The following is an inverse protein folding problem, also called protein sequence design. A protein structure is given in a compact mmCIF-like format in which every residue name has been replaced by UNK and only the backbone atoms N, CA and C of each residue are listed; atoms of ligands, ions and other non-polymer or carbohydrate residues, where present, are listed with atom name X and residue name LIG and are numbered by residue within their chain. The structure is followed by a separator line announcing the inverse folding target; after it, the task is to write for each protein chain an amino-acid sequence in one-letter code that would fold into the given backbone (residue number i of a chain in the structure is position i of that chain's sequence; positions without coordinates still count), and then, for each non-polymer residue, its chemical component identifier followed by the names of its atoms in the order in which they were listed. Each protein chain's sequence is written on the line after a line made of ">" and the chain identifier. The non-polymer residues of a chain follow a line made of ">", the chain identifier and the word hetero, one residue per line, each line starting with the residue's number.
data_IF_934771032976
#
_entry.id   IF_934771032976
#
_cell.length_a   1.000
_cell.length_b   1.000
_cell.length_c   1.000
_cell.angle_alpha   90.00
_cell.angle_beta   90.00
_cell.angle_gamma   90.00
#
_symmetry.space_group_name_H-M   'P 1'
#
loop_
_entity.id
_entity.type
_entity.pdbx_description
1 polymer ?
#
# COMPACT_ATOMS: atom_id res chain seq x y z
N UNK A 1 78.82 5.11 42.65
CA UNK A 1 77.37 5.47 42.58
C UNK A 1 76.53 4.07 42.48
N UNK A 2 76.54 3.38 43.55
CA UNK A 2 75.64 2.07 43.73
C UNK A 2 74.41 2.28 42.60
N UNK A 3 74.08 1.32 41.73
CA UNK A 3 72.92 0.89 41.02
C UNK A 3 72.08 0.37 41.60
N UNK A 4 70.91 0.93 41.97
CA UNK A 4 68.95 -0.05 42.71
C UNK A 4 68.55 -0.75 41.58
N UNK A 5 67.67 -2.21 41.91
CA UNK A 5 67.44 -2.81 40.94
C UNK A 5 65.86 -2.01 40.42
N UNK A 6 65.66 -1.79 39.20
CA UNK A 6 64.85 -0.91 38.40
C UNK A 6 63.33 -1.63 38.50
N UNK A 7 63.37 -2.96 38.24
CA UNK A 7 61.96 -3.67 38.28
C UNK A 7 62.20 -5.49 39.16
N UNK A 8 60.76 -5.59 39.66
CA UNK A 8 60.64 -6.77 40.20
C UNK A 8 58.91 -7.72 40.08
N UNK A 9 59.13 -8.40 39.60
CA UNK A 9 57.79 -9.24 39.39
C UNK A 9 57.39 -10.46 40.78
N UNK A 10 58.71 -10.34 41.83
CA UNK A 10 58.62 -11.69 42.37
C UNK A 10 57.69 -11.68 43.22
N UNK A 11 56.91 -10.95 43.98
CA UNK A 11 55.85 -10.77 45.00
C UNK A 11 54.49 -10.98 44.60
N UNK A 12 54.38 -10.21 43.19
CA UNK A 12 52.91 -9.87 42.33
C UNK A 12 51.94 -10.91 42.85
N UNK A 13 52.60 -12.22 41.99
CA UNK A 13 51.52 -13.18 42.43
C UNK A 13 50.67 -13.71 43.72
N UNK A 14 51.95 -13.44 45.21
CA UNK A 14 51.82 -13.97 46.21
C UNK A 14 50.62 -13.29 46.67
N UNK A 15 50.62 -12.20 46.27
CA UNK A 15 49.90 -10.51 46.46
C UNK A 15 48.46 -10.91 46.16
N UNK A 16 48.64 -11.23 45.04
CA UNK A 16 47.10 -11.66 43.60
C UNK A 16 46.04 -12.95 44.46
N UNK A 17 47.08 -14.21 44.99
CA UNK A 17 46.23 -14.90 45.42
C UNK A 17 45.83 -15.13 46.78
N UNK A 18 46.65 -13.62 47.72
CA UNK A 18 46.48 -13.99 49.35
C UNK A 18 45.01 -13.53 49.25
N UNK A 19 44.34 -12.78 48.76
CA UNK A 19 42.42 -12.57 48.68
C UNK A 19 41.84 -13.37 47.36
N UNK A 20 42.85 -14.24 46.72
CA UNK A 20 42.04 -15.12 45.32
C UNK A 20 41.88 -13.97 44.45
N UNK A 21 42.46 -14.31 43.24
CA UNK A 21 41.93 -13.38 42.22
C UNK A 21 40.40 -13.65 41.25
N UNK A 22 39.20 -12.98 41.78
CA UNK A 22 37.67 -13.00 41.43
C UNK A 22 37.90 -13.10 40.16
N UNK A 23 36.49 -13.46 39.65
CA UNK A 23 35.97 -13.72 38.37
C UNK A 23 34.98 -13.22 38.32
N UNK A 24 34.24 -12.09 37.16
CA UNK A 24 33.49 -11.35 36.99
C UNK A 24 32.18 -12.49 37.34
N UNK A 25 31.10 -11.73 37.88
CA UNK A 25 29.79 -12.29 38.51
C UNK A 25 29.06 -12.22 36.79
N UNK A 26 28.22 -13.45 36.65
CA UNK A 26 27.22 -13.58 35.71
C UNK A 26 26.01 -13.13 36.31
N UNK A 27 25.09 -12.25 35.80
CA UNK A 27 23.58 -12.07 36.22
C UNK A 27 22.80 -12.49 34.90
N UNK A 28 21.87 -12.67 35.48
CA UNK A 28 20.91 -13.42 34.31
C UNK A 28 20.58 -12.00 33.45
N UNK A 29 20.77 -10.62 33.73
CA UNK A 29 20.33 -9.67 32.90
C UNK A 29 21.76 -8.97 32.46
N UNK A 30 22.81 -8.95 31.48
CA UNK A 30 23.62 -8.04 30.90
C UNK A 30 23.37 -6.62 30.66
N UNK A 31 24.31 -5.98 31.00
CA UNK A 31 24.48 -4.57 30.78
C UNK A 31 23.76 -4.16 28.88
N UNK A 32 22.93 -3.39 28.52
CA UNK A 32 22.88 -2.72 27.44
C UNK A 32 24.18 -1.82 26.94
N UNK A 33 24.78 -1.76 27.87
CA UNK A 33 25.89 -0.51 27.42
C UNK A 33 26.44 -0.65 25.93
N UNK A 34 26.74 0.02 25.09
CA UNK A 34 27.26 -0.68 23.77
C UNK A 34 26.25 -1.72 22.45
N UNK A 35 25.16 -1.66 22.80
CA UNK A 35 23.90 -2.10 21.95
C UNK A 35 23.82 -0.69 21.16
N UNK A 36 23.01 -0.97 20.03
CA UNK A 36 22.72 -0.04 18.80
C UNK A 36 21.24 0.95 19.58
N UNK A 37 21.74 2.16 19.19
CA UNK A 37 20.57 3.11 19.92
C UNK A 37 19.35 2.90 19.15
N UNK A 38 19.70 2.56 18.03
CA UNK A 38 18.41 2.60 17.38
C UNK A 38 18.16 1.17 17.64
N UNK A 39 18.08 -0.02 17.55
CA UNK A 39 18.13 -1.30 18.12
C UNK A 39 16.87 -0.98 20.08
N UNK A 40 17.84 -0.48 20.96
CA UNK A 40 17.22 0.00 22.41
C UNK A 40 16.26 0.57 21.87
N UNK A 41 15.86 1.87 21.30
CA UNK A 41 14.76 2.64 20.86
C UNK A 41 13.46 1.82 20.50
N UNK A 42 13.89 0.51 19.44
CA UNK A 42 12.59 -0.34 18.95
C UNK A 42 12.36 -1.59 20.22
N UNK A 43 13.32 -2.10 20.50
CA UNK A 43 13.06 -2.93 21.76
C UNK A 43 12.48 -1.84 22.97
N UNK A 44 12.11 -0.70 23.35
CA UNK A 44 11.66 -0.49 24.66
C UNK A 44 10.15 0.01 24.08
N UNK A 45 9.73 0.60 22.61
CA UNK A 45 8.37 0.00 22.10
C UNK A 45 7.86 -1.28 21.70
N UNK A 46 8.31 -2.11 21.64
CA UNK A 46 7.84 -3.65 21.48
C UNK A 46 7.54 -4.13 23.02
N UNK A 47 8.46 -3.58 23.61
CA UNK A 47 7.91 -3.87 25.56
C UNK A 47 6.97 -3.41 25.97
N UNK A 48 6.79 -1.95 25.56
CA UNK A 48 5.80 -0.98 25.91
C UNK A 48 4.79 -1.49 25.45
N UNK A 49 4.46 -2.14 23.77
CA UNK A 49 3.43 -2.19 23.06
C UNK A 49 2.84 -3.88 23.42
N UNK A 50 3.75 -5.00 23.94
CA UNK A 50 2.87 -6.17 24.30
C UNK A 50 2.04 -6.46 25.35
N UNK A 51 1.04 -7.41 24.40
CA UNK A 51 -0.31 -7.67 25.58
C UNK A 51 0.50 -8.45 26.25
N UNK A 52 -0.51 -9.05 27.31
CA UNK A 52 -0.50 -9.50 28.42
C UNK A 52 -0.76 -10.79 27.41
N UNK A 53 0.03 -11.97 27.97
CA UNK A 53 -0.07 -13.30 27.48
C UNK A 53 -1.50 -13.72 26.80
N UNK A 54 -2.17 -13.92 27.76
CA UNK A 54 -3.93 -14.19 28.19
C UNK A 54 -4.06 -13.28 26.79
N UNK A 55 -4.41 -11.99 26.62
CA UNK A 55 -4.79 -11.59 25.63
C UNK A 55 -4.03 -11.98 23.91
N UNK A 56 -2.50 -12.37 23.93
CA UNK A 56 -2.20 -12.76 22.80
C UNK A 56 -2.53 -14.10 22.26
N UNK A 57 -2.96 -15.29 23.13
CA UNK A 57 -3.29 -16.03 22.99
C UNK A 57 -4.89 -16.26 22.38
N UNK A 58 -5.56 -15.03 22.96
CA UNK A 58 -7.45 -15.28 22.18
C UNK A 58 -7.09 -14.83 20.74
N UNK A 59 -5.89 -13.65 21.01
CA UNK A 59 -5.87 -13.18 19.47
C UNK A 59 -5.60 -13.82 18.76
N UNK A 60 -4.31 -14.98 19.06
CA UNK A 60 -3.76 -16.05 18.37
C UNK A 60 -4.83 -17.22 17.75
N UNK A 61 -6.12 -17.08 18.77
CA UNK A 61 -6.93 -18.16 18.22
C UNK A 61 -7.77 -17.42 17.84
N UNK A 62 -8.64 -16.42 17.79
CA UNK A 62 -9.20 -15.59 16.87
C UNK A 62 -8.78 -15.43 15.14
N UNK A 63 -7.79 -15.20 14.79
CA UNK A 63 -6.84 -14.92 13.91
C UNK A 63 -6.51 -16.84 13.56
N UNK A 64 -6.87 -17.88 13.87
CA UNK A 64 -6.96 -19.12 13.48
C UNK A 64 -8.01 -19.81 13.39
N UNK A 65 -9.15 -18.98 13.60
CA UNK A 65 -10.30 -19.00 13.53
C UNK A 65 -10.60 -19.26 11.96
N UNK A 66 -11.49 -20.20 11.22
CA UNK A 66 -11.67 -19.78 9.91
C UNK A 66 -13.31 -19.12 9.64
N UNK A 67 -13.60 -17.99 8.97
CA UNK A 67 -14.16 -17.16 8.35
C UNK A 67 -15.14 -17.90 7.67
N UNK A 68 -16.26 -18.17 7.37
CA UNK A 68 -17.33 -18.13 6.15
C UNK A 68 -17.62 -16.91 5.71
N UNK A 69 -17.55 -16.62 4.56
CA UNK A 69 -17.87 -15.44 4.22
C UNK A 69 -18.81 -15.87 3.19
N UNK A 70 -20.75 -15.61 2.76
CA UNK A 70 -21.41 -15.70 1.89
C UNK A 70 -21.98 -14.72 0.90
N UNK A 71 -21.82 -14.45 -0.51
CA UNK A 71 -21.61 -13.67 -0.82
C UNK A 71 -22.27 -13.81 -2.76
N UNK A 72 -22.14 -12.87 -3.37
CA UNK A 72 -22.25 -13.30 -4.95
C UNK A 72 -20.65 -13.28 -5.09
N UNK A 73 -19.84 -13.54 -6.18
CA UNK A 73 -19.18 -13.73 -6.89
C UNK A 73 -18.83 -12.38 -8.12
N UNK A 74 -17.95 -11.59 -7.93
CA UNK A 74 -18.01 -10.62 -8.49
C UNK A 74 -16.93 -10.84 -9.58
N UNK A 75 -16.04 -11.65 -9.22
CA UNK A 75 -14.82 -11.72 -10.27
C UNK A 75 -13.98 -12.70 -9.57
N UNK A 76 -13.08 -13.19 -10.52
CA UNK A 76 -11.86 -14.46 -9.85
C UNK A 76 -10.54 -13.73 -10.60
N UNK A 77 -9.51 -13.52 -9.88
CA UNK A 77 -8.28 -13.34 -10.17
C UNK A 77 -7.25 -14.78 -10.92
N UNK A 78 -7.28 -15.22 -12.08
CA UNK A 78 -6.60 -16.17 -12.30
C UNK A 78 -5.30 -16.40 -11.57
N UNK A 79 -4.46 -15.41 -11.49
CA UNK A 79 -3.10 -15.27 -11.47
C UNK A 79 -2.75 -15.94 -10.05
N UNK A 80 -3.46 -14.73 -9.00
CA UNK A 80 -3.27 -14.64 -7.00
C UNK A 80 -4.66 -15.98 -6.90
N UNK A 81 -5.62 -16.65 -7.81
CA UNK A 81 -6.89 -16.85 -7.30
C UNK A 81 -7.51 -16.36 -6.41
N UNK A 82 -7.49 -15.16 -6.31
CA UNK A 82 -8.17 -14.01 -5.34
C UNK A 82 -9.73 -14.31 -5.97
N UNK A 83 -10.42 -14.36 -4.55
CA UNK A 83 -11.87 -13.98 -5.31
C UNK A 83 -12.80 -12.64 -4.67
N UNK A 84 -13.11 -11.74 -5.59
CA UNK A 84 -13.99 -10.78 -4.96
C UNK A 84 -15.11 -10.96 -4.69
N UNK A 85 -15.89 -10.70 -3.48
CA UNK A 85 -17.12 -11.41 -3.43
C UNK A 85 -18.47 -9.78 -2.98
N UNK A 86 -19.29 -9.75 -3.06
CA UNK A 86 -20.17 -9.03 -2.92
C UNK A 86 -21.35 -9.70 -1.67
N UNK A 87 -20.88 -8.39 -0.58
CA UNK A 87 -22.10 -9.84 0.81
C UNK A 87 -22.98 -8.29 1.05
N UNK A 88 -23.89 -8.75 1.11
CA UNK A 88 -25.28 -7.63 0.88
C UNK A 88 -25.10 -7.58 2.43
N UNK A 89 -25.67 -5.84 2.83
CA UNK A 89 -25.66 -5.34 3.73
C UNK A 89 -26.54 -4.45 3.65
N UNK A 90 -27.91 -4.91 3.88
CA UNK A 90 -29.57 -4.84 4.13
C UNK A 90 -30.15 -4.24 2.56
N UNK A 91 -29.99 -2.68 2.25
CA UNK A 91 -30.44 -1.87 0.67
C UNK A 91 -28.83 -1.81 -0.26
N UNK A 92 -27.25 -2.47 0.70
CA UNK A 92 -26.42 -2.00 0.18
C UNK A 92 -25.48 -3.40 -0.39
N UNK A 93 -24.58 -3.14 -1.27
CA UNK A 93 -23.53 -4.27 -1.48
C UNK A 93 -22.29 -4.09 -0.49
N UNK A 94 -21.45 -4.54 -0.11
CA UNK A 94 -19.41 -4.79 0.51
C UNK A 94 -19.14 -5.63 -0.76
N UNK A 95 -18.53 -4.74 -1.10
CA UNK A 95 -17.03 -5.55 -1.73
C UNK A 95 -16.46 -5.94 -0.81
N UNK A 96 -15.22 -7.68 -0.90
CA UNK A 96 -14.76 -8.17 -0.18
C UNK A 96 -13.68 -8.55 -0.75
N UNK A 97 -12.30 -8.60 -0.79
CA UNK A 97 -11.39 -9.42 -2.03
C UNK A 97 -11.06 -10.23 -0.56
N UNK A 98 -10.85 -11.31 -1.19
CA UNK A 98 -10.65 -13.06 -0.24
C UNK A 98 -9.04 -13.05 -1.03
N UNK A 99 -7.76 -13.22 -0.31
CA UNK A 99 -7.07 -13.57 -1.19
C UNK A 99 -6.84 -15.37 -1.23
N UNK A 100 -5.91 -15.60 -2.44
CA UNK A 100 -6.76 -17.01 -2.88
C UNK A 100 -5.79 -18.21 -1.96
N UNK A 101 -4.48 -17.43 -1.47
CA UNK A 101 -4.00 -18.19 -0.09
C UNK A 101 -4.44 -18.65 0.89
N UNK A 102 -5.33 -17.69 1.04
CA UNK A 102 -6.23 -17.60 2.56
C UNK A 102 -7.65 -18.26 2.43
N UNK A 103 -8.27 -19.00 1.27
CA UNK A 103 -8.96 -19.55 0.63
C UNK A 103 -9.06 -20.99 1.04
N UNK A 104 -10.05 -21.98 2.40
CA UNK A 104 -9.70 -23.18 2.34
C UNK A 104 -11.00 -24.05 1.28
N UNK A 105 -12.42 -23.54 1.00
CA UNK A 105 -12.80 -24.09 0.31
C UNK A 105 -14.32 -23.54 0.02
N UNK A 106 -14.29 -23.53 -1.14
CA UNK A 106 -15.53 -22.96 -2.09
C UNK A 106 -16.35 -23.55 -2.27
N UNK A 107 -18.09 -23.70 -2.25
CA UNK A 107 -18.99 -24.20 -2.43
C UNK A 107 -20.48 -22.88 -3.14
N UNK A 108 -20.50 -23.50 -4.19
CA UNK A 108 -21.71 -22.94 -5.03
C UNK A 108 -23.00 -23.33 -4.42
N UNK A 109 -23.25 -21.97 -3.56
CA UNK A 109 -25.12 -22.42 -3.17
C UNK A 109 -26.20 -22.07 -4.37
N UNK A 110 -27.15 -22.75 -4.77
CA UNK A 110 -27.85 -22.24 -5.62
C UNK A 110 -28.58 -21.57 -5.20
N UNK A 111 -29.06 -20.29 -5.34
CA UNK A 111 -30.23 -19.23 -5.03
C UNK A 111 -31.43 -19.71 -4.97
N UNK A 112 -31.73 -19.60 -3.77
CA UNK A 112 -33.50 -19.53 -3.65
C UNK A 112 -33.96 -18.40 -4.58
N UNK A 113 -35.42 -18.59 -4.66
CA UNK A 113 -35.69 -17.86 -5.64
C UNK A 113 -36.31 -15.94 -5.54
N UNK A 114 -35.52 -15.76 -4.47
CA UNK A 114 -36.20 -14.31 -3.63
C UNK A 114 -35.06 -13.72 -3.58
N UNK A 115 -33.71 -13.75 -4.25
CA UNK A 115 -32.35 -12.94 -4.44
C UNK A 115 -32.42 -11.75 -5.28
N UNK A 116 -32.32 -10.42 -4.72
CA UNK A 116 -31.70 -9.50 -5.28
C UNK A 116 -30.74 -9.32 -5.63
N UNK A 117 -30.25 -9.94 -7.03
CA UNK A 117 -28.84 -9.63 -8.02
C UNK A 117 -28.19 -8.60 -7.64
N UNK A 118 -27.27 -8.13 -7.73
CA UNK A 118 -26.51 -6.62 -8.04
C UNK A 118 -26.35 -6.43 -9.11
N UNK A 119 -27.05 -5.35 -9.31
CA UNK A 119 -27.11 -5.10 -10.65
C UNK A 119 -25.35 -4.54 -11.11
N UNK A 120 -24.81 -4.84 -11.92
CA UNK A 120 -23.40 -4.59 -12.55
C UNK A 120 -23.51 -3.16 -13.27
N UNK A 121 -23.21 -2.16 -12.96
CA UNK A 121 -22.90 -1.09 -14.03
C UNK A 121 -21.55 -1.27 -14.84
N UNK A 122 -22.52 -2.18 -16.27
CA UNK A 122 -22.02 -2.33 -17.53
C UNK A 122 -21.67 -0.86 -17.81
N UNK A 123 -20.07 -0.26 -17.62
CA UNK A 123 -19.72 0.86 -18.28
C UNK A 123 -19.73 0.77 -19.49
N UNK A 124 -21.16 1.61 -19.85
CA UNK A 124 -21.42 2.00 -21.39
C UNK A 124 -19.99 2.30 -22.28
N UNK A 125 -19.28 1.32 -22.95
CA UNK A 125 -18.16 2.01 -23.52
C UNK A 125 -18.61 2.55 -24.34
N UNK A 126 -18.28 4.01 -24.55
CA UNK A 126 -19.02 5.07 -25.20
C UNK A 126 -18.41 4.87 -27.25
N UNK A 127 -18.90 4.51 -27.93
CA UNK A 127 -19.58 4.29 -28.76
C UNK A 127 -18.42 5.37 -29.79
N UNK A 128 -17.61 4.50 -30.86
CA UNK A 128 -16.51 5.47 -31.49
C UNK A 128 -16.91 6.94 -32.32
N UNK A 129 -18.21 6.80 -32.28
CA UNK A 129 -19.17 8.12 -32.57
C UNK A 129 -19.22 9.26 -31.85
N UNK A 130 -19.51 9.04 -30.47
CA UNK A 130 -19.01 9.66 -29.10
C UNK A 130 -17.44 10.50 -28.92
N UNK A 131 -16.38 9.26 -29.48
CA UNK A 131 -14.65 10.14 -28.98
C UNK A 131 -14.83 11.08 -30.08
N UNK A 132 -15.58 10.86 -31.40
CA UNK A 132 -15.07 12.19 -32.66
C UNK A 132 -15.66 12.95 -32.55
N UNK A 133 -16.85 13.00 -31.76
CA UNK A 133 -17.59 14.22 -31.38
C UNK A 133 -16.95 15.32 -30.24
N UNK A 134 -16.79 14.46 -29.47
CA UNK A 134 -15.72 14.90 -28.35
C UNK A 134 -14.54 15.30 -28.80
N UNK A 135 -13.96 14.59 -29.36
CA UNK A 135 -12.91 15.11 -30.14
C UNK A 135 -12.73 16.52 -31.10
N UNK A 136 -13.81 16.90 -31.75
CA UNK A 136 -14.35 17.74 -32.76
C UNK A 136 -14.77 19.33 -31.61
N UNK A 137 -15.18 18.55 -30.30
CA UNK A 137 -15.56 19.54 -29.54
C UNK A 137 -14.06 20.27 -28.36
N UNK A 138 -13.62 19.47 -28.17
CA UNK A 138 -12.09 20.01 -27.68
C UNK A 138 -11.76 20.74 -28.67
N UNK A 139 -10.88 20.00 -29.64
CA UNK A 139 -10.40 20.98 -30.85
C UNK A 139 -10.92 22.23 -31.46
N UNK A 140 -12.18 22.57 -30.98
CA UNK A 140 -12.99 23.70 -31.66
C UNK A 140 -12.81 24.82 -30.32
N UNK A 141 -12.76 24.06 -28.77
CA UNK A 141 -13.10 24.81 -27.68
C UNK A 141 -11.05 25.25 -27.40
N UNK A 142 -10.19 24.48 -27.83
CA UNK A 142 -9.38 25.17 -27.57
C UNK A 142 -8.47 25.74 -28.54
N UNK A 143 -9.23 25.90 -29.95
CA UNK A 143 -9.25 27.11 -31.09
C UNK A 143 -9.66 28.76 -30.51
N UNK A 144 -10.94 27.96 -29.85
CA UNK A 144 -11.83 29.05 -29.29
C UNK A 144 -10.70 30.13 -28.40
N UNK A 145 -10.24 29.32 -27.29
CA UNK A 145 -9.18 29.69 -26.46
C UNK A 145 -7.53 29.97 -27.40
N UNK A 146 -7.44 30.51 -28.28
CA UNK A 146 -6.30 30.90 -29.03
C UNK A 146 -5.22 29.80 -28.73
N UNK A 147 -5.22 28.45 -28.77
CA UNK A 147 -4.39 27.62 -28.90
C UNK A 147 -3.68 27.08 -30.12
N UNK A 148 -2.91 26.49 -30.42
CA UNK A 148 -2.41 26.27 -31.56
C UNK A 148 -2.15 24.80 -31.54
N UNK A 149 -3.92 24.33 -31.61
CA UNK A 149 -3.86 22.41 -32.02
C UNK A 149 -3.61 22.24 -33.05
N UNK A 150 -3.00 20.89 -33.12
CA UNK A 150 -3.12 19.99 -34.00
C UNK A 150 -3.27 18.96 -34.06
N UNK A 151 -3.73 17.97 -35.12
CA UNK A 151 -4.08 16.53 -35.15
C UNK A 151 -3.10 15.63 -35.20
N UNK A 152 -2.25 14.26 -34.19
CA UNK A 152 -1.75 13.62 -34.60
C UNK A 152 -2.28 12.40 -34.46
N UNK A 153 -2.41 11.61 -35.78
CA UNK A 153 -3.02 10.34 -35.54
C UNK A 153 -4.35 10.54 -34.67
N UNK A 154 -4.89 9.55 -33.85
CA UNK A 154 -5.87 9.64 -32.89
C UNK A 154 -6.06 10.52 -31.88
N UNK A 155 -4.67 11.48 -31.42
CA UNK A 155 -4.18 12.20 -30.87
C UNK A 155 -4.61 13.87 -30.88
N UNK A 156 -5.15 14.74 -30.12
CA UNK A 156 -4.78 16.10 -29.99
C UNK A 156 -3.50 16.75 -29.48
N UNK A 157 -2.84 17.68 -30.58
CA UNK A 157 -1.26 18.13 -29.63
C UNK A 157 -1.35 19.48 -29.90
N UNK A 158 -0.84 19.91 -29.01
CA UNK A 158 -0.32 21.17 -29.12
C UNK A 158 0.67 21.70 -28.30
N UNK A 159 1.95 21.92 -28.51
CA UNK A 159 2.94 22.35 -28.12
C UNK A 159 3.49 20.55 -28.03
N UNK A 160 3.89 20.60 -26.40
CA UNK A 160 4.45 19.20 -25.75
C UNK A 160 3.41 18.57 -25.49
N UNK A 161 2.27 18.96 -25.16
CA UNK A 161 0.62 17.86 -24.39
C UNK A 161 0.33 17.01 -25.55
N UNK A 162 -0.41 16.19 -24.78
CA UNK A 162 -0.96 15.37 -26.09
C UNK A 162 -2.06 14.87 -25.52
N UNK A 163 -3.17 15.13 -26.05
CA UNK A 163 -4.92 14.64 -25.49
C UNK A 163 -5.22 13.07 -26.12
N UNK A 164 -5.24 12.23 -24.98
CA UNK A 164 -5.24 10.62 -25.49
C UNK A 164 -7.05 10.35 -25.41
N UNK A 165 -7.18 9.58 -26.53
CA UNK A 165 -8.52 9.32 -26.52
C UNK A 165 -9.05 8.35 -25.16
N UNK A 166 -10.17 8.72 -24.39
CA UNK A 166 -11.32 8.96 -25.01
C UNK A 166 -11.66 10.39 -24.92
N UNK A 167 -10.27 11.56 -24.70
CA UNK A 167 -10.58 13.14 -24.63
C UNK A 167 -11.39 13.58 -23.05
N UNK A 168 -11.15 12.92 -22.15
CA UNK A 168 -11.14 13.16 -21.04
C UNK A 168 -10.24 13.98 -20.20
N UNK A 169 -10.72 14.54 -19.11
CA UNK A 169 -10.14 15.88 -18.68
C UNK A 169 -8.61 14.90 -17.37
N UNK A 170 -8.64 13.50 -17.94
CA UNK A 170 -7.45 12.97 -16.96
C UNK A 170 -6.77 11.89 -18.19
N UNK A 171 -7.00 11.98 -19.45
CA UNK A 171 -6.51 11.55 -20.68
C UNK A 171 -5.33 12.65 -21.12
N UNK A 172 -4.93 13.26 -20.75
CA UNK A 172 -3.70 14.57 -21.24
C UNK A 172 -2.60 13.98 -20.52
N UNK A 173 -1.40 13.58 -21.30
CA UNK A 173 0.26 13.45 -21.22
C UNK A 173 0.89 14.53 -21.73
N UNK A 174 1.51 14.65 -20.76
CA UNK A 174 2.69 16.03 -20.97
C UNK A 174 3.69 15.59 -19.66
N UNK A 175 5.14 15.88 -19.77
CA UNK A 175 6.10 15.83 -18.40
C UNK A 175 5.80 17.50 -17.23
N UNK A 176 5.32 18.04 -18.36
CA UNK A 176 5.24 19.61 -17.30
C UNK A 176 3.89 19.24 -16.61
N UNK A 177 3.49 18.84 -15.32
CA UNK A 177 2.52 18.90 -14.68
C UNK A 177 1.36 20.32 -14.08
N UNK A 178 2.34 21.03 -14.57
CA UNK A 178 1.91 22.90 -13.76
C UNK A 178 0.74 23.15 -15.28
N UNK A 179 1.46 22.61 -16.57
CA UNK A 179 0.91 22.29 -18.21
C UNK A 179 -0.30 21.45 -18.07
N UNK A 180 -0.17 20.46 -17.47
CA UNK A 180 -1.40 19.46 -17.40
C UNK A 180 -2.95 19.82 -16.55
N UNK A 181 -1.96 20.57 -15.48
CA UNK A 181 -3.13 21.56 -14.63
C UNK A 181 -3.70 22.46 -15.59
N UNK A 182 -3.08 23.66 -16.08
CA UNK A 182 -3.61 24.60 -17.19
C UNK A 182 -4.54 23.99 -18.30
N UNK A 183 -4.81 23.19 -18.80
CA UNK A 183 -5.37 22.69 -19.65
C UNK A 183 -6.17 21.58 -19.06
N UNK A 184 -6.35 21.13 -17.69
CA UNK A 184 -7.56 20.88 -17.00
C UNK A 184 -8.18 22.06 -16.71
N UNK A 185 -7.60 22.85 -16.64
CA UNK A 185 -8.50 24.52 -16.09
C UNK A 185 -9.80 25.02 -17.15
N UNK A 186 -8.30 24.72 -18.31
CA UNK A 186 -9.09 25.22 -19.66
C UNK A 186 -10.55 24.27 -20.32
N UNK A 187 -10.19 23.00 -20.33
CA UNK A 187 -11.34 22.18 -20.09
C UNK A 187 -12.33 22.01 -19.52
N UNK A 188 -12.08 22.55 -18.40
CA UNK A 188 -13.49 22.16 -17.34
C UNK A 188 -14.09 23.81 -17.18
N UNK A 189 -13.51 24.64 -18.00
CA UNK A 189 -14.36 25.77 -18.32
C UNK A 189 -14.86 26.28 -19.57
N UNK A 190 -15.11 25.25 -20.51
CA UNK A 190 -16.37 24.84 -21.49
C UNK A 190 -17.52 24.31 -20.74
N UNK A 191 -18.63 25.58 -21.46
CA UNK A 191 -19.76 25.27 -21.07
C UNK A 191 -20.29 24.12 -21.69
N UNK A 192 -21.41 23.59 -20.73
CA UNK A 192 -21.66 22.14 -21.13
C UNK A 192 -22.81 22.66 -22.19
N UNK A 193 -23.34 23.64 -22.61
CA UNK A 193 -23.50 23.87 -23.94
C UNK A 193 -23.07 24.12 -25.12
N UNK A 194 -21.81 23.70 -24.80
CA UNK A 194 -20.54 24.36 -26.54
C UNK A 194 -21.04 22.97 -27.54
#
# INVERSE_FOLDING_TARGET
>A
MAKSKNHTNHNQNRKAHRNGIKKPKKFRHESTLGMDPKFLRNQRFCKKGNLKPAKQLVRAAERKANLTICGFVHSIDPINHSIIVLQSRGESFQTTIIPGHAIINVEEINPGQDIKIPARKVSTVPSLRCYLERKKKIMSWFKENLLTVSESGDNIVFGNVLILPPYNVTDICTDNPIVAMQVINIMNKMPDNY
#
